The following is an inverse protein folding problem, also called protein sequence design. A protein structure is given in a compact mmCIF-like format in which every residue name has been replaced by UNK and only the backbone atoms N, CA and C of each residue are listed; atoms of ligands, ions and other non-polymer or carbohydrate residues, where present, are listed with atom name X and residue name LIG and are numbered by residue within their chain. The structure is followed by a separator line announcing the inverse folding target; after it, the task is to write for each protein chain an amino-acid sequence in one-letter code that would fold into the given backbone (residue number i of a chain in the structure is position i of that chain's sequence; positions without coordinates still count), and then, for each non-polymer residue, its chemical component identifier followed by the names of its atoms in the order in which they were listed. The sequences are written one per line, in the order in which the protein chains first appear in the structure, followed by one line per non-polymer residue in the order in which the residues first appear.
data_IF_817674560187
#
_entry.id   IF_817674560187
#
_cell.length_a   1.000
_cell.length_b   1.000
_cell.length_c   1.000
_cell.angle_alpha   90.00
_cell.angle_beta   90.00
_cell.angle_gamma   90.00
#
_symmetry.space_group_name_H-M   'P 1'
#
loop_
_entity.id
_entity.type
_entity.pdbx_description
1 polymer ?
#
# COMPACT_ATOMS: atom_id res chain seq x y z
N UNK A 1 -4.94 -45.87 -23.50
CA UNK A 1 -3.91 -44.82 -22.59
C UNK A 1 -4.12 -43.32 -23.30
N UNK A 2 -3.72 -42.47 -22.20
CA UNK A 2 -5.11 -41.56 -22.03
C UNK A 2 -4.33 -40.33 -22.37
N UNK A 3 -5.65 -39.55 -21.81
CA UNK A 3 -5.79 -38.17 -22.04
C UNK A 3 -5.21 -37.19 -22.29
N UNK A 4 -4.82 -35.90 -23.02
CA UNK A 4 -3.73 -34.98 -22.95
C UNK A 4 -4.73 -33.66 -21.63
N UNK A 5 -3.95 -34.16 -20.48
CA UNK A 5 -4.47 -33.23 -19.12
C UNK A 5 -4.20 -31.54 -19.42
N UNK A 6 -5.35 -30.63 -19.84
CA UNK A 6 -5.81 -29.48 -19.29
C UNK A 6 -4.73 -29.12 -17.87
N UNK A 7 -3.54 -28.54 -18.63
CA UNK A 7 -2.62 -27.25 -17.98
C UNK A 7 -3.06 -25.96 -18.04
N UNK A 8 -3.86 -25.88 -16.67
CA UNK A 8 -4.52 -24.51 -16.78
C UNK A 8 -2.90 -24.13 -16.30
N UNK A 9 -3.16 -22.64 -16.68
CA UNK A 9 -1.94 -21.67 -16.01
C UNK A 9 -2.38 -20.66 -15.02
N UNK A 10 -2.19 -21.83 -13.46
CA UNK A 10 -2.84 -21.77 -12.52
C UNK A 10 -1.76 -20.06 -12.06
N UNK A 11 -2.29 -19.06 -12.27
CA UNK A 11 -1.60 -17.63 -11.77
C UNK A 11 -1.02 -17.76 -10.57
N UNK A 12 0.55 -18.15 -10.91
CA UNK A 12 1.29 -17.68 -9.59
C UNK A 12 1.56 -16.66 -8.78
N UNK A 13 0.93 -16.47 -7.68
CA UNK A 13 1.08 -15.13 -7.25
C UNK A 13 2.86 -14.28 -7.67
N UNK A 14 2.46 -13.53 -8.37
CA UNK A 14 3.95 -13.09 -8.69
C UNK A 14 4.88 -12.53 -7.32
N UNK A 15 5.32 -13.13 -7.06
CA UNK A 15 6.34 -12.84 -6.00
C UNK A 15 6.50 -11.76 -5.56
N UNK A 16 6.13 -11.09 -4.58
CA UNK A 16 6.19 -9.09 -4.29
C UNK A 16 7.69 -8.86 -4.78
N UNK A 17 8.31 -7.96 -5.40
CA UNK A 17 9.97 -7.41 -5.22
C UNK A 17 10.26 -7.07 -3.77
N UNK A 18 11.18 -7.33 -3.33
CA UNK A 18 11.57 -7.47 -1.70
C UNK A 18 11.12 -5.76 -1.37
N UNK A 19 11.16 -4.85 -2.40
CA UNK A 19 11.14 -3.90 -1.79
C UNK A 19 9.55 -3.28 -1.21
N UNK A 20 8.84 -3.39 -2.71
CA UNK A 20 7.45 -3.54 -2.23
C UNK A 20 7.03 -4.75 -1.31
N UNK A 21 7.52 -5.54 -0.81
CA UNK A 21 6.92 -6.07 0.58
C UNK A 21 7.72 -5.53 1.50
N UNK A 22 8.30 -4.47 1.97
CA UNK A 22 8.85 -4.21 2.98
C UNK A 22 8.10 -3.35 3.40
N UNK A 23 7.40 -2.45 2.50
CA UNK A 23 6.07 -1.26 2.66
C UNK A 23 4.91 -1.63 2.92
N UNK A 24 4.58 -3.05 2.35
CA UNK A 24 3.34 -3.86 2.77
C UNK A 24 3.93 -4.63 4.22
N UNK A 25 5.07 -4.93 4.29
CA UNK A 25 5.01 -5.08 5.93
C UNK A 25 5.00 -3.83 7.39
N UNK A 26 5.69 -2.90 6.93
CA UNK A 26 5.50 -1.95 7.43
C UNK A 26 3.90 -1.21 7.96
N UNK A 27 3.63 -1.14 6.60
CA UNK A 27 2.40 -1.11 6.62
C UNK A 27 1.04 -1.79 7.37
N UNK A 28 1.51 -3.29 7.33
CA UNK A 28 0.88 -3.63 8.43
C UNK A 28 1.11 -3.84 9.76
N UNK A 29 2.77 -3.43 10.21
CA UNK A 29 3.08 -3.14 11.64
C UNK A 29 2.73 -2.06 12.14
N UNK A 30 2.27 -0.92 11.11
CA UNK A 30 2.05 0.48 11.88
C UNK A 30 0.58 0.13 12.09
N UNK A 31 -0.39 -0.53 11.32
CA UNK A 31 -1.71 -0.66 11.35
C UNK A 31 -1.95 -1.75 13.05
N UNK A 32 -0.99 -2.76 13.17
CA UNK A 32 -1.16 -4.09 14.19
C UNK A 32 -1.11 -3.41 15.50
N UNK A 33 0.56 -2.35 15.42
CA UNK A 33 0.98 -1.19 16.65
C UNK A 33 -0.63 -0.39 17.02
N UNK A 34 -1.49 -0.15 16.45
CA UNK A 34 -1.94 1.19 17.14
C UNK A 34 -3.40 0.94 16.60
N UNK A 35 -4.05 -0.53 16.13
CA UNK A 35 -5.14 -1.03 16.37
C UNK A 35 -6.15 -0.25 15.22
N UNK A 36 -5.28 0.40 14.21
CA UNK A 36 -6.11 1.11 12.95
C UNK A 36 -7.05 0.64 12.06
N UNK A 37 -8.12 1.24 11.53
CA UNK A 37 -8.44 0.30 10.84
C UNK A 37 -7.81 0.29 9.73
N UNK A 38 -6.65 0.92 9.09
CA UNK A 38 -6.10 0.67 7.83
C UNK A 38 -4.65 0.91 8.04
N UNK A 39 -3.51 1.06 7.71
CA UNK A 39 -1.97 1.07 7.83
C UNK A 39 -1.32 1.27 6.55
N UNK A 40 -0.87 1.95 5.83
CA UNK A 40 -0.21 2.65 5.11
C UNK A 40 1.77 3.10 4.90
N UNK A 41 2.60 2.49 3.95
CA UNK A 41 3.62 2.89 3.72
C UNK A 41 3.95 3.47 2.64
N UNK A 42 4.91 4.32 2.10
CA UNK A 42 5.20 4.77 0.97
C UNK A 42 7.06 5.05 0.90
N UNK A 43 7.39 4.86 0.16
CA UNK A 43 8.33 4.63 -0.61
C UNK A 43 9.10 5.98 -1.68
N UNK A 44 9.99 7.04 -1.08
CA UNK A 44 10.58 7.70 -1.98
C UNK A 44 11.19 7.77 -2.78
N UNK A 45 11.72 8.37 -3.53
CA UNK A 45 12.77 8.16 -4.94
C UNK A 45 13.98 8.03 -4.46
N UNK A 46 14.47 8.66 -3.37
CA UNK A 46 15.63 8.75 -2.59
C UNK A 46 15.51 7.67 -1.71
N UNK A 47 14.56 6.89 -1.50
CA UNK A 47 14.93 5.17 -0.28
C UNK A 47 14.22 5.29 0.79
N UNK A 48 13.81 6.78 1.07
CA UNK A 48 13.13 7.22 2.10
C UNK A 48 11.35 6.15 2.17
N UNK A 49 10.86 5.42 3.20
CA UNK A 49 10.40 5.12 3.65
C UNK A 49 9.37 5.87 4.65
N UNK A 50 7.96 6.18 4.24
CA UNK A 50 6.85 6.54 5.61
C UNK A 50 5.96 5.98 6.09
N UNK A 51 5.74 5.19 7.06
CA UNK A 51 4.26 4.40 7.61
C UNK A 51 3.65 5.70 7.91
N UNK A 52 2.38 5.27 7.90
CA UNK A 52 1.24 6.12 8.92
C UNK A 52 -0.11 5.07 8.59
N UNK A 53 -1.12 5.58 9.79
CA UNK A 53 -2.13 4.32 10.16
C UNK A 53 -3.43 5.60 9.51
N UNK A 54 -4.50 5.25 9.68
CA UNK A 54 -5.71 6.03 9.65
C UNK A 54 -6.00 6.88 10.54
N UNK A 55 -5.96 8.46 10.36
CA UNK A 55 -6.29 9.79 11.26
C UNK A 55 -8.13 9.54 11.74
N UNK A 56 -8.00 9.82 13.03
CA UNK A 56 -10.35 9.64 13.30
C UNK A 56 -10.50 10.73 14.48
N UNK A 57 -9.83 11.83 13.93
CA UNK A 57 -10.13 12.89 14.93
C UNK A 57 -11.31 13.61 14.75
N UNK A 58 -11.72 14.66 15.98
CA UNK A 58 -13.28 15.21 15.31
C UNK A 58 -12.57 16.47 14.12
N UNK A 59 -11.64 16.83 14.27
CA UNK A 59 -11.14 18.16 13.34
C UNK A 59 -10.38 17.47 12.52
N UNK A 60 -9.91 16.46 12.18
CA UNK A 60 -8.70 15.71 11.15
C UNK A 60 -9.20 14.54 11.03
N UNK A 61 -9.36 14.00 9.70
CA UNK A 61 -9.76 12.54 9.35
C UNK A 61 -8.72 12.52 8.32
N UNK A 62 -7.39 11.34 7.87
CA UNK A 62 -7.02 11.14 7.10
C UNK A 62 -6.94 9.55 6.53
N UNK A 63 -7.10 9.41 5.30
CA UNK A 63 -6.99 7.33 5.30
C UNK A 63 -5.49 7.38 5.84
N UNK A 64 -5.22 5.92 5.62
CA UNK A 64 -3.71 5.73 5.85
C UNK A 64 -2.83 6.58 5.19
N UNK A 65 -3.50 6.30 3.61
CA UNK A 65 -2.46 6.93 2.43
C UNK A 65 -2.37 8.17 2.37
N UNK A 66 -3.41 9.06 2.87
CA UNK A 66 -3.74 10.49 2.83
C UNK A 66 -2.16 10.97 3.95
N UNK A 67 -2.13 10.26 5.12
CA UNK A 67 -1.47 10.47 5.94
C UNK A 67 0.12 9.82 6.15
N UNK A 68 0.34 8.62 5.20
CA UNK A 68 1.74 8.76 4.30
C UNK A 68 2.37 9.21 4.01
N UNK A 69 1.63 9.84 2.89
CA UNK A 69 2.04 10.94 1.73
C UNK A 69 2.24 12.52 2.23
N UNK A 70 1.22 13.22 3.52
CA UNK A 70 1.32 14.15 4.21
C UNK A 70 3.17 14.17 4.47
N UNK A 71 3.32 13.10 5.49
CA UNK A 71 4.30 12.45 6.08
C UNK A 71 5.82 12.57 5.13
N UNK A 72 5.54 11.71 4.02
CA UNK A 72 6.64 12.10 2.90
C UNK A 72 7.18 13.26 2.67
N UNK A 73 6.17 14.37 2.02
CA UNK A 73 5.88 15.37 2.38
C UNK A 73 6.44 16.22 2.76
N UNK A 74 5.97 16.15 4.20
CA UNK A 74 6.32 17.44 5.15
C UNK A 74 8.14 16.74 5.47
N UNK A 75 8.51 15.78 5.07
CA UNK A 75 9.58 15.33 5.14
C UNK A 75 11.07 15.69 3.58
N UNK A 76 9.83 16.35 3.33
CA UNK A 76 10.85 16.84 1.82
C UNK A 76 11.09 15.66 0.76
N UNK A 77 10.59 14.72 0.69
CA UNK A 77 9.89 14.05 -0.15
C UNK A 77 9.51 14.73 -1.69
N UNK A 78 10.43 14.53 -2.81
CA UNK A 78 9.91 14.84 -4.26
C UNK A 78 9.38 14.52 -4.83
N UNK A 79 9.31 13.19 -5.04
CA UNK A 79 8.71 11.81 -5.68
C UNK A 79 8.30 10.74 -4.90
N UNK A 80 7.27 9.53 -5.15
CA UNK A 80 7.31 8.64 -4.59
C UNK A 80 7.12 7.46 -5.96
N UNK A 81 7.89 6.35 -5.49
CA UNK A 81 8.05 4.96 -6.34
C UNK A 81 7.17 3.69 -6.26
N UNK A 82 6.69 3.98 -4.70
CA UNK A 82 5.55 3.07 -4.88
C UNK A 82 4.99 2.97 -3.47
N UNK A 83 3.35 2.81 -3.45
CA UNK A 83 2.72 2.87 -2.27
C UNK A 83 1.78 1.60 -1.67
N UNK A 84 1.20 1.37 -0.42
CA UNK A 84 1.27 0.03 -0.40
C UNK A 84 0.00 0.93 0.88
N UNK A 85 -1.01 -0.24 1.17
CA UNK A 85 -2.16 -0.08 2.06
C UNK A 85 -2.56 -1.20 2.44
N UNK A 86 -2.88 -1.53 3.70
CA UNK A 86 -3.32 -2.54 4.43
C UNK A 86 -4.66 -2.08 5.16
N UNK A 87 -5.71 -3.03 4.56
CA UNK A 87 -7.14 -2.93 4.92
C UNK A 87 -7.60 -4.07 5.10
N UNK A 88 -8.82 -4.02 6.00
CA UNK A 88 -9.65 -4.92 5.35
C UNK A 88 -10.78 -5.19 4.39
N UNK A 89 -11.18 -3.41 4.33
CA UNK A 89 -11.55 -2.64 2.74
C UNK A 89 -11.41 -3.43 1.57
N UNK A 90 -12.50 -3.76 1.03
CA UNK A 90 -12.11 -3.83 -0.90
C UNK A 90 -11.63 -3.31 -1.73
N UNK A 91 -11.78 -2.10 -1.57
CA UNK A 91 -11.20 -1.13 -2.14
C UNK A 91 -10.54 0.06 -1.76
N UNK A 92 -10.12 0.90 -2.51
CA UNK A 92 -8.78 2.24 -1.91
C UNK A 92 -9.86 2.90 -2.47
N UNK A 93 -9.95 4.15 -1.23
CA UNK A 93 -11.01 5.41 -1.96
C UNK A 93 -9.87 6.04 -3.14
N UNK A 94 -10.85 7.13 -4.22
CA UNK A 94 -10.33 7.48 -5.47
C UNK A 94 -9.29 8.62 -4.66
N UNK A 95 -9.18 9.14 -3.27
CA UNK A 95 -8.80 10.73 -2.95
C UNK A 95 -7.43 10.10 -2.78
N UNK A 96 -7.10 9.19 -2.00
CA UNK A 96 -6.09 8.08 -1.69
C UNK A 96 -5.21 8.07 -2.81
N UNK A 97 -5.59 7.58 -4.04
CA UNK A 97 -4.92 7.18 -4.51
C UNK A 97 -4.33 8.42 -5.16
N UNK A 98 -5.25 9.24 -5.37
CA UNK A 98 -4.91 10.93 -6.22
C UNK A 98 -3.70 11.31 -5.55
N UNK A 99 -4.20 11.47 -3.85
CA UNK A 99 -2.85 11.48 -3.44
C UNK A 99 -1.19 11.48 -3.46
N UNK A 100 -1.38 9.82 -3.78
CA UNK A 100 0.04 9.21 -4.03
C UNK A 100 0.36 9.97 -5.56
N UNK A 101 -0.90 9.77 -6.62
CA UNK A 101 -0.29 10.11 -7.96
C UNK A 101 -0.25 11.33 -7.93
N UNK A 102 -0.34 12.49 -7.18
CA UNK A 102 0.28 13.79 -7.33
C UNK A 102 1.99 13.93 -6.88
N UNK A 103 2.37 12.72 -6.12
CA UNK A 103 3.50 12.50 -6.35
C UNK A 103 4.63 11.58 -6.54
N UNK A 104 3.58 10.67 -7.24
CA UNK A 104 3.96 9.76 -8.12
C UNK A 104 2.88 9.29 -9.20
N UNK A 105 3.04 9.82 -9.97
CA UNK A 105 1.96 9.35 -11.17
C UNK A 105 2.15 8.66 -11.85
N UNK A 106 3.12 7.42 -11.76
CA UNK A 106 2.94 6.38 -12.22
C UNK A 106 3.38 5.26 -10.81
N UNK A 107 3.89 5.48 -9.71
CA UNK A 107 3.83 4.86 -8.63
C UNK A 107 2.64 3.81 -8.37
N UNK A 108 2.59 2.68 -8.35
CA UNK A 108 1.67 1.72 -7.87
C UNK A 108 1.13 1.83 -6.12
N UNK A 109 0.12 1.06 -6.31
CA UNK A 109 -0.82 1.09 -4.90
C UNK A 109 -0.60 0.02 -5.04
N UNK A 110 -0.36 -0.98 -3.89
CA UNK A 110 -0.54 -1.99 -3.33
C UNK A 110 -1.62 -2.04 -2.28
N UNK A 111 -2.52 -2.57 -2.70
CA UNK A 111 -3.79 -3.22 -1.53
C UNK A 111 -3.24 -4.35 -0.79
N UNK A 112 -3.12 -4.57 0.35
CA UNK A 112 -3.02 -6.27 1.10
C UNK A 112 -4.33 -6.21 2.03
N UNK A 113 -4.21 -7.45 1.93
CA UNK A 113 -5.37 -7.72 3.22
C UNK A 113 -4.39 -7.50 4.89
N UNK A 114 -5.36 -7.39 6.17
CA UNK A 114 -5.21 -8.63 7.22
C UNK A 114 -3.52 -8.63 7.46
N UNK A 115 -3.30 -9.85 6.70
CA UNK A 115 -2.28 -10.45 6.70
C UNK A 115 -1.33 -10.41 6.44
N UNK A 116 -1.36 -9.09 5.52
CA UNK A 116 -0.50 -8.73 4.61
C UNK A 116 0.26 -9.21 3.05
N UNK A 117 -0.79 -9.95 2.40
CA UNK A 117 -1.19 -10.38 1.36
C UNK A 117 -1.42 -9.86 0.58
N UNK A 118 -0.66 -9.14 -0.29
CA UNK A 118 -1.56 -8.48 -1.81
C UNK A 118 -2.37 -8.76 -2.32
N UNK A 119 -3.37 -8.70 -2.43
CA UNK A 119 -4.62 -8.63 -3.01
C UNK A 119 -4.75 -7.59 -4.51
N UNK A 120 -4.50 -6.73 -4.16
CA UNK A 120 -4.58 -6.07 -5.97
C UNK A 120 -3.65 -4.78 -5.88
N UNK A 121 -3.38 -4.39 -7.00
CA UNK A 121 -2.84 -3.11 -7.57
C UNK A 121 -3.82 -2.21 -8.13
N UNK A 122 -3.47 -1.15 -7.47
CA UNK A 122 -4.38 -0.41 -8.28
C UNK A 122 -3.39 1.26 -8.73
#
# INVERSE_FOLDING_TARGET
MPAVADNVEGTMPHELDPEDAKIVTLARSARARVGAAEGAAVRDTDGRTYAACTVSLSSLRLTALQAAVANAVASGAEGLEAAAVVTDATEVDADSVAVVRDLGASAPVFRADRHGEVVARV
#
